data_IF_529967242411
#
_entry.id   IF_529967242411
#
_cell.length_a   1.000
_cell.length_b   1.000
_cell.length_c   1.000
_cell.angle_alpha   90.00
_cell.angle_beta   90.00
_cell.angle_gamma   90.00
#
_symmetry.space_group_name_H-M   'P 1'
#
loop_
_entity.id
_entity.type
_entity.pdbx_description
1 polymer ?
#
# COMPACT_ATOMS: atom_id res chain seq x y z
N UNK A 1 9.88 -8.37 23.78
CA UNK A 1 9.94 -7.32 22.98
C UNK A 1 10.98 -7.53 22.12
N UNK A 2 12.21 -8.17 22.62
CA UNK A 2 13.03 -8.36 22.60
C UNK A 2 13.28 -10.07 21.27
N UNK A 3 12.46 -11.20 21.65
CA UNK A 3 12.25 -12.56 20.83
C UNK A 3 11.16 -12.01 19.69
N UNK A 4 10.39 -10.88 19.88
CA UNK A 4 9.15 -10.23 19.06
C UNK A 4 10.45 -9.54 17.79
N UNK A 5 11.04 -8.77 18.31
CA UNK A 5 12.04 -7.77 17.33
C UNK A 5 12.94 -8.48 16.50
N UNK A 6 13.38 -9.99 16.86
CA UNK A 6 14.30 -10.82 16.51
C UNK A 6 13.79 -11.49 15.37
N UNK A 7 12.06 -12.04 15.30
CA UNK A 7 10.82 -12.99 14.49
C UNK A 7 10.80 -11.36 13.59
N UNK A 8 10.92 -10.34 13.85
CA UNK A 8 10.60 -9.27 13.12
C UNK A 8 11.08 -8.99 11.99
N UNK A 9 12.51 -8.68 12.68
CA UNK A 9 13.76 -8.31 11.50
C UNK A 9 14.06 -9.81 10.66
N UNK A 10 14.02 -10.74 11.14
CA UNK A 10 13.95 -12.35 10.01
C UNK A 10 13.22 -12.26 8.92
N UNK A 11 12.34 -11.41 8.69
CA UNK A 11 11.66 -11.63 7.78
C UNK A 11 11.32 -10.44 6.96
N UNK A 12 12.41 -10.13 6.23
CA UNK A 12 13.09 -8.94 5.48
C UNK A 12 12.09 -9.26 3.59
N UNK A 13 11.48 -8.20 3.50
CA UNK A 13 10.93 -8.07 2.29
C UNK A 13 9.41 -7.53 2.25
N UNK A 14 9.15 -7.34 3.81
CA UNK A 14 7.70 -7.10 3.52
C UNK A 14 7.42 -5.33 3.87
N UNK A 15 6.79 -4.01 3.03
CA UNK A 15 6.61 -3.10 3.35
C UNK A 15 6.28 -2.89 4.23
N UNK A 16 5.57 -3.49 4.89
CA UNK A 16 5.19 -3.01 7.07
C UNK A 16 6.43 -2.83 7.42
N UNK A 17 7.83 -3.36 7.19
CA UNK A 17 9.07 -3.69 7.73
C UNK A 17 9.76 -2.44 7.24
N UNK A 18 9.55 -1.65 5.93
CA UNK A 18 10.06 -0.72 6.07
C UNK A 18 9.66 0.31 6.43
N UNK A 19 8.32 0.72 6.71
CA UNK A 19 8.01 1.18 7.65
C UNK A 19 7.58 1.49 8.73
N UNK A 20 7.32 0.76 9.34
CA UNK A 20 7.66 0.00 10.94
C UNK A 20 8.65 -0.98 11.11
N UNK A 21 9.75 -0.32 11.14
CA UNK A 21 11.00 -1.37 11.24
C UNK A 21 11.19 -1.85 12.89
N UNK A 22 10.51 -1.23 13.96
CA UNK A 22 10.65 -1.37 15.36
C UNK A 22 9.29 -1.80 15.71
N UNK A 23 8.83 -2.86 16.57
CA UNK A 23 7.87 -3.74 17.17
C UNK A 23 7.32 -2.82 18.37
N UNK A 24 6.03 -2.67 18.53
CA UNK A 24 5.83 -2.17 20.03
C UNK A 24 4.49 -2.59 20.68
N UNK A 25 3.98 -2.34 21.66
CA UNK A 25 3.22 -2.98 21.95
C UNK A 25 1.71 -1.85 21.77
N UNK A 26 2.41 -0.30 22.05
CA UNK A 26 1.01 0.27 21.37
C UNK A 26 0.99 0.21 20.02
N UNK A 27 -0.77 0.29 19.91
CA UNK A 27 -1.09 0.01 18.36
C UNK A 27 -0.57 1.70 17.52
N UNK A 28 -0.25 1.29 16.63
CA UNK A 28 0.24 3.01 15.86
C UNK A 28 -0.74 3.52 15.64
N UNK A 29 -1.83 3.28 16.16
CA UNK A 29 -3.37 4.50 15.35
C UNK A 29 -3.63 4.42 14.09
N UNK A 30 -3.05 3.63 13.18
CA UNK A 30 -3.34 3.56 11.47
C UNK A 30 -4.79 3.13 11.08
N UNK A 31 -5.33 3.79 10.69
CA UNK A 31 -6.76 3.31 10.44
C UNK A 31 -6.52 2.28 8.93
N UNK A 32 -7.42 1.32 9.47
CA UNK A 32 -7.67 0.18 8.36
C UNK A 32 -6.98 0.23 7.15
N UNK A 33 -7.77 1.12 6.39
CA UNK A 33 -6.85 1.29 5.28
C UNK A 33 -5.70 1.84 4.87
N UNK A 34 -4.94 2.54 5.58
CA UNK A 34 -3.28 3.48 5.79
C UNK A 34 -3.00 1.68 5.86
N UNK A 35 -3.26 0.52 6.80
CA UNK A 35 -2.66 -0.38 7.25
C UNK A 35 -2.81 -1.29 5.82
N UNK A 36 -3.80 -1.95 5.07
CA UNK A 36 -3.97 -2.08 3.61
C UNK A 36 -3.03 -1.50 2.71
N UNK A 37 -2.82 -0.17 2.90
CA UNK A 37 -2.03 0.31 1.66
C UNK A 37 -0.38 0.20 1.81
N UNK A 38 -0.17 0.40 3.16
CA UNK A 38 1.17 -0.04 3.58
C UNK A 38 1.40 -1.60 3.45
N UNK A 39 1.03 -2.14 3.82
CA UNK A 39 1.25 -3.76 3.54
C UNK A 39 1.33 -4.64 2.22
N UNK A 40 0.08 -3.61 1.15
CA UNK A 40 -0.28 -3.36 0.18
C UNK A 40 -0.92 -4.78 0.17
N UNK A 41 -1.61 -5.44 0.65
CA UNK A 41 -3.10 -6.02 0.54
C UNK A 41 -4.38 -5.37 -0.01
N UNK A 42 -5.76 -6.02 -0.13
CA UNK A 42 -6.82 -5.98 -0.49
C UNK A 42 -6.87 -5.57 -1.56
N UNK A 43 -7.57 -4.26 -2.84
CA UNK A 43 -7.63 -4.43 -3.56
C UNK A 43 -6.76 -3.83 -4.73
N UNK A 44 -5.50 -4.72 -4.57
CA UNK A 44 -4.21 -4.05 -5.25
C UNK A 44 -4.24 -5.64 -5.78
N UNK A 45 -4.48 -5.46 -7.83
CA UNK A 45 -3.67 -6.78 -8.38
C UNK A 45 -2.95 -7.29 -8.03
N UNK A 46 -1.10 -7.30 -7.49
CA UNK A 46 -0.34 -7.77 -7.45
C UNK A 46 -0.49 -8.67 -5.93
N UNK A 47 -1.23 -8.09 -5.41
CA UNK A 47 -2.12 -8.52 -3.95
C UNK A 47 -3.08 -9.86 -4.44
N UNK A 48 -3.87 -9.57 -5.06
CA UNK A 48 -4.95 -10.57 -5.55
C UNK A 48 -4.88 -11.92 -6.02
N UNK A 49 -3.64 -11.40 -6.94
CA UNK A 49 -2.89 -12.44 -7.91
C UNK A 49 -2.17 -13.46 -6.96
N UNK A 50 -1.56 -12.97 -5.68
CA UNK A 50 -0.79 -13.94 -4.66
C UNK A 50 -1.90 -14.59 -3.84
N UNK A 51 -2.84 -14.16 -3.81
CA UNK A 51 -4.46 -15.10 -3.37
C UNK A 51 -5.22 -15.90 -4.23
N UNK A 52 -4.72 -15.92 -5.64
CA UNK A 52 -4.82 -16.48 -6.39
C UNK A 52 -6.86 -16.26 -6.41
N UNK A 53 -7.37 -14.68 -6.37
CA UNK A 53 -8.31 -13.71 -6.76
C UNK A 53 -8.44 -13.20 -7.86
N UNK A 54 -7.20 -12.92 -8.59
CA UNK A 54 -7.21 -12.60 -9.66
C UNK A 54 -6.03 -12.80 -10.97
N UNK A 55 -6.07 -13.64 -12.06
CA UNK A 55 -4.97 -13.62 -12.80
C UNK A 55 -4.07 -12.86 -13.11
N UNK A 56 -4.30 -12.15 -13.07
CA UNK A 56 -3.51 -10.60 -13.71
C UNK A 56 -2.79 -10.06 -12.31
N UNK A 57 -1.95 -9.85 -12.09
CA UNK A 57 -1.26 -8.78 -11.40
C UNK A 57 -0.88 -7.34 -11.54
N UNK A 58 -1.13 -7.24 -13.06
CA UNK A 58 -1.08 -5.67 -14.36
C UNK A 58 -2.67 -5.23 -14.34
N UNK A 59 -2.16 -3.90 -14.46
CA UNK A 59 -3.93 -3.57 -14.91
C UNK A 59 -3.81 -3.24 -15.91
N UNK A 60 -4.80 -2.48 -16.48
CA UNK A 60 -5.05 -2.96 -18.03
C UNK A 60 -4.21 -1.86 -18.87
N UNK A 61 -3.41 -1.00 -18.19
CA UNK A 61 -2.54 -0.16 -18.50
C UNK A 61 -0.92 -1.16 -18.88
N UNK A 62 -1.24 -2.22 -18.12
CA UNK A 62 0.10 -3.23 -18.55
C UNK A 62 1.09 -2.62 -17.56
N UNK A 63 0.55 -2.01 -16.07
CA UNK A 63 2.04 -1.61 -15.04
C UNK A 63 1.19 -2.29 -13.97
N UNK A 64 2.31 -2.45 -13.23
CA UNK A 64 1.94 -3.74 -11.85
C UNK A 64 0.61 -3.05 -11.01
N UNK A 65 -0.01 -3.81 -10.53
CA UNK A 65 -1.09 -2.92 -9.61
C UNK A 65 -0.74 -2.45 -8.36
N UNK A 66 0.26 -2.09 -7.77
CA UNK A 66 1.01 -2.17 -6.57
C UNK A 66 0.30 -1.18 -5.71
N UNK A 67 0.24 -0.18 -4.85
CA UNK A 67 -0.23 0.42 -3.92
C UNK A 67 0.52 1.79 -4.55
N UNK A 68 1.39 2.32 -4.77
CA UNK A 68 2.38 3.00 -5.45
C UNK A 68 1.70 3.57 -6.67
N UNK A 69 1.74 2.25 -7.91
CA UNK A 69 1.08 2.60 -8.95
C UNK A 69 -0.58 3.64 -8.58
N UNK A 70 -1.56 2.87 -8.14
CA UNK A 70 -2.94 3.47 -7.86
C UNK A 70 -2.51 4.75 -7.20
N UNK A 71 -1.81 5.42 -6.15
CA UNK A 71 -1.74 6.75 -5.45
C UNK A 71 -0.37 7.50 -6.56
N UNK A 72 0.07 7.15 -7.51
CA UNK A 72 0.99 8.15 -7.67
C UNK A 72 0.48 8.48 -9.70
N UNK A 73 -0.32 7.21 -10.30
CA UNK A 73 -0.07 6.94 -11.97
C UNK A 73 -1.38 6.50 -11.78
N UNK A 74 -2.50 6.29 -11.65
CA UNK A 74 -3.66 5.77 -12.40
C UNK A 74 -4.30 6.59 -12.67
N UNK A 75 -5.10 6.54 -14.23
CA UNK A 75 -5.45 6.99 -14.33
C UNK A 75 -7.23 7.52 -13.50
N UNK A 76 -7.76 6.47 -13.41
CA UNK A 76 -8.79 6.12 -12.47
C UNK A 76 -9.20 7.35 -10.91
N UNK A 77 -7.32 7.43 -10.52
CA UNK A 77 -7.48 7.81 -9.02
C UNK A 77 -6.72 8.99 -9.01
N UNK A 78 -6.68 9.86 -10.44
CA UNK A 78 -5.92 11.27 -10.35
C UNK A 78 -6.15 12.36 -9.59
N UNK A 79 -7.16 12.43 -9.20
CA UNK A 79 -7.65 13.22 -7.27
C UNK A 79 -6.89 12.69 -6.37
N UNK A 80 -6.23 11.45 -6.30
CA UNK A 80 -5.56 10.66 -5.22
C UNK A 80 -4.40 10.84 -5.60
N UNK A 81 -4.13 11.47 -6.39
CA UNK A 81 -1.79 11.03 -6.71
C UNK A 81 -1.45 12.38 -5.88
N UNK A 82 -0.35 11.69 -5.36
CA UNK A 82 0.89 11.94 -4.86
C UNK A 82 2.06 12.41 -6.04
N UNK A 83 2.88 12.78 -5.40
CA UNK A 83 4.32 13.24 -6.81
C UNK A 83 5.03 11.98 -6.43
N UNK A 84 5.05 11.00 -7.75
CA UNK A 84 6.10 10.01 -7.74
C UNK A 84 6.97 10.00 -7.27
N UNK A 85 7.49 9.14 -5.68
CA UNK A 85 8.79 9.12 -5.59
C UNK A 85 9.81 8.69 -7.01
N UNK A 86 11.22 9.02 -6.32
CA UNK A 86 12.11 8.00 -7.01
C UNK A 86 12.39 6.85 -6.61
N UNK A 87 12.78 5.56 -7.06
CA UNK A 87 12.67 4.67 -6.28
C UNK A 87 13.10 4.33 -5.11
N UNK A 88 14.48 5.16 -4.95
CA UNK A 88 16.00 5.11 -3.55
C UNK A 88 14.96 5.39 -2.86
N UNK A 89 13.77 6.46 -2.93
CA UNK A 89 13.01 7.37 -1.82
C UNK A 89 11.71 6.43 -1.84
N UNK A 90 11.92 5.45 -2.21
CA UNK A 90 10.22 5.16 -2.01
C UNK A 90 9.81 4.47 -0.71
N UNK A 91 10.76 4.22 0.02
CA UNK A 91 10.74 4.04 1.64
C UNK A 91 10.58 5.12 2.56
N UNK A 92 11.33 6.25 1.63
CA UNK A 92 11.12 7.62 2.75
C UNK A 92 9.83 7.87 2.43
N UNK A 93 9.49 8.00 1.35
CA UNK A 93 7.81 8.75 0.97
C UNK A 93 6.62 7.66 1.76
N UNK A 94 6.98 6.22 1.80
CA UNK A 94 5.77 5.88 2.29
C UNK A 94 5.42 6.20 3.77
N UNK A 95 6.80 6.36 4.29
CA UNK A 95 7.09 6.75 5.79
C UNK A 95 6.39 8.31 6.04
N UNK A 96 6.59 8.96 5.18
CA UNK A 96 6.23 10.52 5.16
C UNK A 96 4.27 10.61 4.73
N UNK A 97 4.14 9.67 4.02
CA UNK A 97 2.77 9.45 3.88
C UNK A 97 1.92 8.78 4.78
N UNK A 98 2.55 7.60 5.66
CA UNK A 98 2.23 6.95 6.78
C UNK A 98 2.03 7.86 8.19
N UNK A 99 3.15 9.17 7.94
CA UNK A 99 3.17 10.17 9.01
C UNK A 99 2.05 11.14 9.32
N UNK A 100 2.20 11.71 7.92
CA UNK A 100 1.10 12.83 7.55
C UNK A 100 -0.29 12.61 7.80
N UNK A 101 -1.10 13.13 8.59
CA UNK A 101 -2.76 13.01 8.79
C UNK A 101 -3.20 13.26 7.59
N UNK A 102 -2.82 14.34 7.01
CA UNK A 102 -3.64 14.54 5.37
C UNK A 102 -3.37 13.29 4.11
N UNK A 103 -1.93 13.61 4.02
CA UNK A 103 -1.33 12.11 3.51
C UNK A 103 -2.57 11.13 3.57
N UNK A 104 -2.51 10.74 5.47
CA UNK A 104 -3.36 9.35 5.68
C UNK A 104 -4.71 9.60 5.27
N UNK A 105 -5.36 10.42 5.44
CA UNK A 105 -7.21 10.60 4.94
C UNK A 105 -7.05 10.87 3.30
N UNK A 106 -5.79 11.43 2.75
CA UNK A 106 -6.01 10.86 1.11
C UNK A 106 -5.80 9.48 1.04
N UNK A 107 -4.86 8.79 1.34
CA UNK A 107 -4.72 7.34 0.67
C UNK A 107 -6.17 6.82 1.70
N UNK A 108 -6.83 6.61 3.07
CA UNK A 108 -8.03 6.55 3.39
C UNK A 108 -8.98 6.63 2.18
N UNK A 109 -8.95 7.53 1.84
CA UNK A 109 -9.92 7.86 0.77
C UNK A 109 -9.55 6.80 -0.99
N UNK A 110 -8.27 7.15 -1.05
CA UNK A 110 -7.56 6.21 -2.18
C UNK A 110 -8.21 4.57 -1.77
N UNK A 111 -8.21 3.92 -0.91
CA UNK A 111 -8.52 3.03 -0.38
C UNK A 111 -9.82 2.28 -0.65
N UNK A 112 -10.43 3.03 0.23
CA UNK A 112 -12.12 3.00 0.14
C UNK A 112 -12.52 3.07 -1.66
N UNK A 113 -12.03 4.10 -2.50
CA UNK A 113 -12.40 4.18 -3.61
C UNK A 113 -12.35 2.88 -4.58
N UNK A 114 -10.82 2.44 -4.10
CA UNK A 114 -10.51 1.13 -4.87
C UNK A 114 -11.38 0.08 -4.58
N UNK A 115 -11.65 -0.09 -3.10
CA UNK A 115 -12.71 -1.02 -2.39
C UNK A 115 -13.94 -1.29 -3.02
N UNK A 116 -14.42 -0.18 -3.54
CA UNK A 116 -16.10 0.27 -3.70
C UNK A 116 -15.90 -0.15 -5.55
N UNK A 117 -14.88 0.27 -6.12
CA UNK A 117 -14.84 0.24 -7.61
C UNK A 117 -13.86 -1.10 -8.02
N UNK A 118 -13.93 -2.10 -7.17
CA UNK A 118 -13.16 -3.56 -7.44
C UNK A 118 -13.17 -3.92 -9.07
N UNK A 119 -14.28 -3.84 -9.41
CA UNK A 119 -15.04 -4.24 -10.57
C UNK A 119 -14.27 -3.34 -11.89
N UNK A 120 -14.59 -2.17 -11.43
CA UNK A 120 -13.41 -1.16 -12.37
C UNK A 120 -11.86 -1.83 -12.76
N UNK A 121 -11.44 -1.95 -11.30
CA UNK A 121 -10.01 -1.99 -11.31
C UNK A 121 -9.08 -3.82 -12.06
N UNK A 122 -10.37 -4.67 -12.26
CA UNK A 122 -10.41 -5.90 -12.51
C UNK A 122 -10.72 -5.89 -14.13
N UNK A 123 -11.27 -4.69 -14.74
CA UNK A 123 -11.37 -4.54 -16.04
C UNK A 123 -10.10 -4.62 -16.68
N UNK A 124 -10.11 -5.74 -17.71
CA UNK A 124 -9.38 -5.74 -19.00
C UNK A 124 -9.67 -5.04 -20.18
#
# INVERSE_FOLDING_TARGET
>A
MKEWQEQWNHNVGRSTYEVLPKVSLKPEGWQRELAIFVSGHGPFLVYLKRIERHPEENCAYRKLGNPLHYATEYHLTESFHFTKPAEVNRVAWMRAVAENKLSRNKIVQLVRFLAVNEALIKLR
#
